data_IF_393672025718
#
_entry.id   IF_393672025718
#
_cell.length_a   1.000
_cell.length_b   1.000
_cell.length_c   1.000
_cell.angle_alpha   90.00
_cell.angle_beta   90.00
_cell.angle_gamma   90.00
#
_symmetry.space_group_name_H-M   'P 1'
#
loop_
_entity.id
_entity.type
_entity.pdbx_description
1 polymer ?
#
# COMPACT_ATOMS: atom_id res chain seq x y z
N UNK A 1 -13.14 -3.66 9.23
CA UNK A 1 -11.68 -5.13 8.71
C UNK A 1 -11.51 -4.27 7.42
N UNK A 2 -10.08 -4.13 7.58
CA UNK A 2 -8.74 -4.46 6.36
C UNK A 2 -9.61 -5.70 5.27
N UNK A 3 -10.22 -5.51 3.90
CA UNK A 3 -9.87 -5.95 2.96
C UNK A 3 -9.23 -6.24 1.81
N UNK A 4 -9.48 -6.64 1.17
CA UNK A 4 -8.79 -6.48 -0.56
C UNK A 4 -9.45 -5.29 -1.11
N UNK A 5 -9.26 -4.36 -1.84
CA UNK A 5 -9.07 -3.45 -2.55
C UNK A 5 -8.90 -1.81 -2.13
N UNK A 6 -9.05 -2.07 -0.28
CA UNK A 6 -8.95 -0.99 0.85
C UNK A 6 -7.39 -0.05 0.31
N UNK A 7 -7.50 0.97 0.65
CA UNK A 7 -6.45 1.99 0.77
C UNK A 7 -5.92 2.24 2.11
N UNK A 8 -5.07 2.19 2.60
CA UNK A 8 -4.51 2.52 3.61
C UNK A 8 -3.76 4.13 3.50
N UNK A 9 -3.48 4.67 4.23
CA UNK A 9 -2.24 5.36 4.63
C UNK A 9 -1.25 4.84 6.31
N UNK A 10 0.11 4.94 5.80
CA UNK A 10 0.82 4.21 6.99
C UNK A 10 2.12 4.37 6.53
N UNK A 11 3.38 3.85 7.58
CA UNK A 11 4.55 4.15 7.54
C UNK A 11 5.02 3.01 7.59
N UNK A 12 6.01 2.75 6.69
CA UNK A 12 6.33 1.21 5.99
C UNK A 12 8.31 1.24 7.11
N UNK A 13 8.65 -0.02 7.26
CA UNK A 13 10.13 0.64 7.44
C UNK A 13 10.22 -0.22 7.00
N UNK A 14 10.45 -0.12 5.68
CA UNK A 14 11.74 -0.41 4.69
C UNK A 14 12.36 0.16 3.81
N UNK A 15 13.48 0.38 3.41
CA UNK A 15 14.35 -0.28 3.48
C UNK A 15 14.94 -0.23 4.89
N UNK A 16 14.55 0.53 6.08
CA UNK A 16 15.40 0.83 7.47
C UNK A 16 13.83 1.49 7.48
N UNK A 17 14.51 1.53 9.02
CA UNK A 17 13.14 2.81 9.84
C UNK A 17 13.66 4.22 9.75
N UNK A 18 14.89 4.34 8.96
CA UNK A 18 14.94 6.21 8.19
C UNK A 18 14.87 6.01 7.43
N UNK A 19 14.57 4.98 6.57
CA UNK A 19 13.92 5.40 5.14
C UNK A 19 12.48 6.55 4.86
N UNK A 20 12.53 6.88 3.69
CA UNK A 20 11.34 7.65 3.45
C UNK A 20 9.80 6.95 3.36
N UNK A 21 9.66 5.84 3.45
CA UNK A 21 8.39 5.10 3.59
C UNK A 21 8.27 5.04 4.96
N UNK A 22 9.29 5.14 5.75
CA UNK A 22 9.28 5.01 7.64
C UNK A 22 8.73 6.31 8.10
N UNK A 23 9.41 7.34 7.05
CA UNK A 23 9.64 8.75 7.75
C UNK A 23 7.91 9.59 7.35
N UNK A 24 7.41 9.17 6.58
CA UNK A 24 6.10 9.87 6.10
C UNK A 24 5.35 8.42 5.77
N UNK A 25 3.91 8.66 6.15
CA UNK A 25 2.42 7.75 5.48
C UNK A 25 2.54 7.76 4.27
N UNK A 26 2.44 6.91 3.25
CA UNK A 26 1.90 6.90 1.89
C UNK A 26 0.43 6.14 2.04
N UNK A 27 0.17 6.05 0.94
CA UNK A 27 -1.34 4.80 0.40
C UNK A 27 -0.20 3.75 -0.01
N UNK A 28 -1.17 2.53 0.33
CA UNK A 28 -0.89 0.90 0.12
C UNK A 28 -2.30 0.54 0.10
N UNK A 29 -2.42 0.03 -1.10
CA UNK A 29 -3.43 -1.11 -1.77
C UNK A 29 -3.23 -2.20 -1.37
N UNK A 30 -4.50 -2.94 -0.40
CA UNK A 30 -4.84 -4.46 -0.15
C UNK A 30 -4.81 -4.97 -0.70
N UNK A 31 -3.77 -5.70 -1.27
CA UNK A 31 -4.06 -6.97 -2.27
C UNK A 31 -4.96 -8.33 -1.49
N UNK A 32 -4.44 -8.73 -0.63
CA UNK A 32 -4.71 -9.77 0.10
C UNK A 32 -4.96 -9.75 1.51
N UNK A 33 -5.71 -10.20 1.78
CA UNK A 33 -6.41 -10.44 3.11
C UNK A 33 -6.89 -11.33 3.71
N UNK A 34 -6.18 -12.36 4.26
CA UNK A 34 -6.57 -13.59 5.19
C UNK A 34 -6.32 -13.59 6.27
N UNK A 35 -7.18 -13.02 7.43
CA UNK A 35 -6.66 -12.28 8.73
C UNK A 35 -6.11 -13.72 9.40
N UNK A 36 -4.98 -13.48 10.53
CA UNK A 36 -3.98 -12.36 10.23
C UNK A 36 -3.13 -11.35 9.32
N UNK A 37 -3.00 -12.20 7.67
CA UNK A 37 -1.95 -12.46 6.83
C UNK A 37 -2.79 -11.37 5.94
N UNK A 38 -1.80 -10.20 5.11
CA UNK A 38 -2.08 -9.00 4.56
C UNK A 38 -1.10 -9.21 3.45
N UNK A 39 -1.52 -8.52 2.68
CA UNK A 39 -0.64 -7.80 1.35
C UNK A 39 -0.83 -6.78 0.96
N UNK A 40 -0.02 -6.02 0.56
CA UNK A 40 -0.19 -4.62 -0.06
C UNK A 40 0.77 -4.26 -1.04
N UNK A 41 0.79 -3.34 -1.77
CA UNK A 41 1.14 -2.60 -3.39
C UNK A 41 1.74 -1.27 -2.50
N UNK A 42 2.52 -0.92 -2.90
CA UNK A 42 2.39 1.22 -2.62
C UNK A 42 1.94 1.59 -3.76
N UNK A 43 1.11 2.78 -3.44
CA UNK A 43 1.32 4.24 -4.45
C UNK A 43 1.69 5.35 -4.32
N UNK A 44 2.31 5.95 -4.70
CA UNK A 44 3.26 7.15 -5.03
C UNK A 44 2.70 8.47 -6.04
N UNK A 45 2.74 9.35 -5.19
CA UNK A 45 2.52 10.54 -6.45
C UNK A 45 3.38 10.31 -7.39
N UNK A 46 3.04 10.70 -8.59
CA UNK A 46 4.00 10.47 -10.12
C UNK A 46 4.70 11.80 -9.82
N UNK A 47 5.66 11.95 -10.33
CA UNK A 47 6.73 13.13 -10.39
C UNK A 47 7.64 13.32 -11.28
N UNK A 48 7.96 14.18 -12.25
CA UNK A 48 8.72 14.06 -13.61
C UNK A 48 9.66 13.27 -13.70
N UNK A 49 10.38 13.20 -12.82
CA UNK A 49 11.36 12.16 -12.96
C UNK A 49 11.21 11.13 -13.26
N UNK A 50 9.99 10.16 -12.54
CA UNK A 50 9.99 8.83 -12.90
C UNK A 50 9.59 8.64 -14.52
N UNK A 51 9.09 9.70 -15.50
CA UNK A 51 9.32 9.43 -16.18
C UNK A 51 10.40 9.37 -17.78
N UNK A 52 11.42 9.47 -16.43
CA UNK A 52 13.36 9.36 -17.44
C UNK A 52 13.92 8.61 -16.78
N UNK A 53 13.68 8.21 -15.61
CA UNK A 53 13.97 7.18 -14.86
C UNK A 53 13.30 6.00 -14.37
N UNK A 54 13.63 4.95 -14.80
CA UNK A 54 12.45 4.00 -14.64
C UNK A 54 13.24 2.60 -13.70
N UNK A 55 13.27 2.61 -12.05
CA UNK A 55 13.58 2.57 -11.02
C UNK A 55 12.16 1.09 -11.25
N UNK A 56 10.91 0.98 -12.08
CA UNK A 56 10.29 0.27 -11.92
C UNK A 56 9.74 -0.29 -13.34
N UNK A 57 9.36 -1.61 -13.15
CA UNK A 57 9.21 -2.69 -14.43
C UNK A 57 7.94 -2.54 -14.85
N UNK A 58 7.21 -2.82 -13.98
CA UNK A 58 5.36 -2.96 -13.85
C UNK A 58 5.18 -2.24 -12.63
N UNK A 59 3.96 -1.52 -13.30
CA UNK A 59 3.68 -0.39 -12.55
C UNK A 59 2.21 0.21 -13.40
N UNK A 60 0.95 0.71 -12.56
CA UNK A 60 -0.36 1.18 -12.96
C UNK A 60 -0.12 2.93 -12.81
N UNK A 61 -0.78 4.23 -13.82
CA UNK A 61 -0.60 4.75 -13.36
C UNK A 61 -1.88 5.55 -13.19
N UNK A 62 -2.38 6.21 -12.42
CA UNK A 62 -3.93 6.38 -12.56
C UNK A 62 -4.15 8.09 -11.80
N UNK A 63 -4.91 8.07 -12.79
CA UNK A 63 -5.72 9.78 -12.81
C UNK A 63 -6.66 9.63 -11.56
N UNK A 64 -6.66 10.86 -10.54
CA UNK A 64 -7.61 11.02 -9.46
C UNK A 64 -9.13 11.00 -9.43
N UNK A 65 -9.79 10.18 -9.74
CA UNK A 65 -11.05 9.69 -10.06
C UNK A 65 -12.31 9.06 -9.06
N UNK A 66 -12.90 9.61 -8.35
CA UNK A 66 -13.55 9.06 -7.22
C UNK A 66 -14.48 8.10 -7.41
N UNK A 67 -14.60 7.69 -8.87
CA UNK A 67 -15.23 6.57 -9.13
C UNK A 67 -14.53 5.44 -8.62
N UNK A 68 -13.01 5.63 -9.14
CA UNK A 68 -12.59 4.48 -9.12
C UNK A 68 -11.32 4.58 -7.89
N UNK A 69 -11.10 5.89 -7.55
CA UNK A 69 -10.21 5.70 -6.56
C UNK A 69 -9.84 6.72 -5.46
N UNK A 70 -8.85 6.58 -4.12
CA UNK A 70 -9.44 7.90 -3.45
C UNK A 70 -7.89 8.88 -4.00
N UNK A 71 -7.32 8.70 -4.76
CA UNK A 71 -6.22 9.78 -5.32
C UNK A 71 -6.47 11.20 -5.54
N UNK A 72 -5.85 11.98 -4.74
CA UNK A 72 -5.81 13.58 -4.68
C UNK A 72 -4.84 13.83 -6.42
N UNK A 73 -3.45 12.97 -6.61
CA UNK A 73 -2.98 13.45 -7.77
C UNK A 73 -2.52 12.25 -8.48
N UNK A 74 -1.77 12.41 -9.65
CA UNK A 74 -1.68 11.23 -10.48
C UNK A 74 -0.76 10.50 -9.57
N UNK A 75 -0.62 9.68 -9.49
CA UNK A 75 -0.20 8.34 -8.59
C UNK A 75 -0.07 6.96 -9.57
N UNK A 76 1.62 6.54 -9.32
CA UNK A 76 2.26 5.32 -9.77
C UNK A 76 1.70 4.28 -8.52
N UNK A 77 1.33 3.08 -9.10
CA UNK A 77 1.05 1.84 -8.38
C UNK A 77 1.94 1.13 -8.42
N UNK A 78 2.92 0.89 -7.61
CA UNK A 78 4.01 -0.18 -7.89
C UNK A 78 3.64 -1.71 -7.66
N UNK A 79 3.80 -2.27 -9.04
CA UNK A 79 3.12 -3.43 -8.98
C UNK A 79 5.12 -5.15 -9.21
N UNK A 80 6.10 -4.17 -8.96
CA UNK A 80 7.48 -5.20 -8.90
C UNK A 80 7.45 -5.30 -7.67
N UNK A 81 6.62 -4.88 -6.51
CA UNK A 81 6.68 -5.29 -5.16
C UNK A 81 5.49 -5.25 -4.68
N UNK A 82 5.64 -6.30 -3.69
CA UNK A 82 4.66 -6.20 -2.42
C UNK A 82 4.87 -6.33 -1.11
N UNK A 83 3.97 -6.15 -0.08
CA UNK A 83 4.85 -5.74 1.41
C UNK A 83 3.68 -6.63 1.85
N UNK A 84 4.28 -7.94 2.73
CA UNK A 84 3.42 -8.50 3.40
C UNK A 84 3.18 -8.42 5.02
N UNK A 85 2.50 -9.12 5.97
CA UNK A 85 2.28 -9.07 7.27
C UNK A 85 1.80 -10.11 7.65
N UNK A 86 1.77 -10.91 8.69
CA UNK A 86 1.15 -11.63 9.39
C UNK A 86 1.13 -11.37 10.90
N UNK A 87 -0.09 -11.64 11.41
CA UNK A 87 0.27 -11.34 13.06
C UNK A 87 0.29 -9.77 13.67
N UNK A 88 -0.48 -8.71 12.75
CA UNK A 88 -0.63 -7.80 12.68
C UNK A 88 -2.19 -7.09 12.86
N UNK A 89 -2.83 -6.33 13.66
CA UNK A 89 -4.35 -5.64 13.22
C UNK A 89 -3.97 -4.62 12.74
N UNK A 90 -5.39 -4.11 11.91
CA UNK A 90 -5.11 -2.51 11.33
C UNK A 90 -6.56 -1.80 11.57
N UNK A 91 -6.35 -1.03 12.26
CA UNK A 91 -7.10 -0.02 12.38
C UNK A 91 -8.30 0.43 11.02
N UNK A 92 -9.71 0.64 11.52
CA UNK A 92 -10.11 1.22 10.14
C UNK A 92 -9.99 2.74 10.03
N UNK A 93 -9.20 3.35 10.64
CA UNK A 93 -8.87 4.93 10.81
C UNK A 93 -7.66 5.26 9.76
N UNK A 94 -7.10 4.03 9.65
CA UNK A 94 -5.93 4.39 8.59
C UNK A 94 -6.31 4.12 6.76
N UNK A 95 -8.17 3.83 7.13
CA UNK A 95 -8.46 3.91 5.46
C UNK A 95 -8.19 5.45 5.00
N UNK A 96 -8.57 5.59 3.59
CA UNK A 96 -8.64 6.69 2.96
C UNK A 96 -10.07 7.32 3.29
N UNK A 97 -9.83 8.61 3.49
CA UNK A 97 -11.36 8.97 3.50
C UNK A 97 -12.35 9.67 3.16
N UNK A 98 -12.23 10.08 1.75
CA UNK A 98 -12.60 10.27 0.21
C UNK A 98 -13.30 9.16 0.02
N UNK A 99 -12.48 8.27 -0.23
CA UNK A 99 -12.85 6.66 -0.76
C UNK A 99 -11.99 6.01 -0.30
N UNK A 100 -12.54 5.14 0.61
CA UNK A 100 -11.46 3.76 1.05
C UNK A 100 -10.66 2.53 0.46
N UNK A 101 -11.52 2.54 -0.67
CA UNK A 101 -11.05 1.72 -1.57
C UNK A 101 -10.50 1.85 -3.19
N UNK A 102 -10.51 1.19 -3.91
CA UNK A 102 -10.22 1.10 -5.67
C UNK A 102 -11.51 0.07 -6.13
N UNK A 103 -11.41 0.55 -7.21
CA UNK A 103 -12.85 -0.03 -8.05
C UNK A 103 -12.04 -1.52 -8.36
N UNK A 104 -13.15 -2.43 -8.83
CA UNK A 104 -12.82 -3.83 -9.22
C UNK A 104 -12.16 -3.78 -10.56
N UNK A 105 -12.30 -2.52 -11.19
CA UNK A 105 -11.31 -2.83 -12.75
C UNK A 105 -10.03 -2.10 -12.70
N UNK A 106 -9.80 -1.61 -11.50
CA UNK A 106 -8.55 -1.15 -11.44
C UNK A 106 -7.54 -2.36 -10.35
N UNK A 107 -8.37 -3.08 -9.30
CA UNK A 107 -7.89 -3.66 -8.47
C UNK A 107 -7.36 -5.15 -10.15
N UNK A 108 -8.37 -5.50 -10.98
CA UNK A 108 -7.87 -6.63 -11.61
C UNK A 108 -6.82 -6.08 -12.77
N UNK A 109 -6.31 -5.11 -12.79
CA UNK A 109 -5.22 -4.43 -13.61
C UNK A 109 -4.17 -4.68 -12.74
N UNK A 110 -4.28 -4.28 -11.69
CA UNK A 110 -3.01 -4.36 -10.82
C UNK A 110 -3.01 -5.86 -10.59
N UNK A 111 -3.61 -6.90 -10.10
CA UNK A 111 -3.59 -8.14 -9.84
C UNK A 111 -2.77 -8.73 -10.86
N UNK A 112 -3.29 -8.26 -12.32
CA UNK A 112 -2.76 -8.97 -13.54
C UNK A 112 -0.78 -8.81 -14.04
N UNK A 113 -1.01 -7.93 -13.02
CA UNK A 113 0.62 -7.42 -13.20
C UNK A 113 1.71 -8.45 -12.20
N UNK A 114 0.69 -8.92 -11.01
CA UNK A 114 1.34 -9.91 -10.53
C UNK A 114 2.66 -9.47 -9.67
N UNK A 115 3.07 -8.70 -8.88
CA UNK A 115 4.02 -8.44 -8.26
C UNK A 115 5.47 -9.45 -7.86
N UNK A 116 6.41 -10.00 -8.16
CA UNK A 116 7.53 -10.87 -8.51
C UNK A 116 8.41 -10.88 -6.97
N UNK A 117 7.89 -10.10 -6.12
CA UNK A 117 8.66 -9.87 -5.04
C UNK A 117 8.05 -9.36 -4.03
N UNK A 118 7.95 -10.46 -2.87
CA UNK A 118 7.15 -9.77 -1.61
C UNK A 118 8.33 -9.38 -0.72
N UNK A 119 8.16 -8.72 0.36
CA UNK A 119 8.81 -8.30 1.16
C UNK A 119 8.21 -8.23 2.40
N UNK A 120 8.46 -9.28 3.21
CA UNK A 120 8.07 -9.07 4.56
C UNK A 120 8.40 -8.05 5.35
N UNK A 121 7.20 -7.40 6.00
CA UNK A 121 7.73 -6.28 6.97
C UNK A 121 8.21 -7.19 8.32
N UNK A 122 8.63 -6.17 9.35
CA UNK A 122 9.06 -6.28 10.47
C UNK A 122 8.35 -5.68 11.76
N UNK A 123 7.46 -6.71 12.05
CA UNK A 123 6.06 -6.24 12.50
C UNK A 123 6.25 -5.34 13.51
N UNK A 124 7.34 -5.42 14.52
CA UNK A 124 7.35 -4.88 15.78
C UNK A 124 8.02 -3.12 15.46
N UNK A 125 8.66 -3.24 14.22
CA UNK A 125 8.95 -1.76 13.79
C UNK A 125 7.81 -1.61 13.10
N UNK A 126 6.68 -1.85 12.26
CA UNK A 126 5.55 -1.76 11.54
C UNK A 126 4.59 -0.80 12.77
N UNK A 127 4.44 -1.41 13.82
CA UNK A 127 3.92 -1.20 15.31
C UNK A 127 4.30 0.11 15.95
N UNK A 128 5.98 0.34 15.81
CA UNK A 128 6.44 1.27 16.74
C UNK A 128 5.91 2.53 15.56
N UNK A 129 6.03 2.73 14.34
CA UNK A 129 5.53 3.55 13.31
C UNK A 129 4.43 3.77 12.94
N UNK A 130 3.29 2.74 13.40
CA UNK A 130 1.51 3.62 12.95
C UNK A 130 1.32 3.03 14.80
N UNK A 131 0.41 3.98 15.45
CA UNK A 131 -0.15 3.89 16.55
C UNK A 131 -1.09 3.26 16.41
N UNK A 132 -2.03 3.04 14.77
CA UNK A 132 -2.89 2.29 14.38
C UNK A 132 -2.87 0.96 14.29
N UNK A 133 -1.83 0.51 14.34
CA UNK A 133 -1.15 -0.74 14.04
C UNK A 133 -0.84 -1.59 14.97
N UNK A 134 -1.70 -2.84 15.14
CA UNK A 134 -1.34 -3.53 16.71
C UNK A 134 -0.50 -4.73 16.51
N UNK A 135 -0.44 -5.12 17.35
CA UNK A 135 0.14 -6.77 17.05
C UNK A 135 -1.08 -7.85 17.58
N UNK A 136 -1.42 -8.62 16.85
CA UNK A 136 -2.99 -9.55 17.04
C UNK A 136 -2.18 -10.28 18.97
N UNK A 137 -3.43 -10.35 19.20
CA UNK A 137 -3.19 -10.73 20.78
C UNK A 137 -3.48 -12.27 20.96
N UNK A 138 -2.95 -13.24 21.20
CA UNK A 138 -3.74 -14.86 21.45
C UNK A 138 -3.62 -14.93 22.58
#
# INVERSE_FOLDING_TARGET
MIRERHVLRMKIPFPSLKSRLACSAHMYICMESQYPEYRFVKCQTLKPYMLYEEPMKKYCDEEPDITRNPFVRMTRIDCDNSFSTSGVEYDDRLLTTSRPDICAELFAEISAKRPENDIPLNEEELVLLNPLITRVKH
#
